data_IF_183529909482
#
_entry.id   IF_183529909482
#
_cell.length_a   1.000
_cell.length_b   1.000
_cell.length_c   1.000
_cell.angle_alpha   90.00
_cell.angle_beta   90.00
_cell.angle_gamma   90.00
#
_symmetry.space_group_name_H-M   'P 1'
#
loop_
_entity.id
_entity.type
_entity.pdbx_description
1 polymer ?
#
# COMPACT_ATOMS: atom_id res chain seq x y z
N UNK A 1 -34.41 10.93 -2.67
CA UNK A 1 -34.40 11.13 -4.59
C UNK A 1 -33.48 10.57 -4.68
N UNK A 2 -32.42 8.96 -5.08
CA UNK A 2 -31.55 8.95 -5.74
C UNK A 2 -31.51 8.86 -7.28
N UNK A 3 -31.37 9.84 -8.14
CA UNK A 3 -31.35 9.79 -9.34
C UNK A 3 -30.91 8.81 -10.22
N UNK A 4 -31.13 7.88 -10.82
CA UNK A 4 -30.88 6.51 -12.02
C UNK A 4 -29.45 6.80 -12.05
N UNK A 5 -28.46 6.15 -11.48
CA UNK A 5 -26.49 6.92 -11.91
C UNK A 5 -26.90 6.98 -13.50
N UNK A 6 -26.35 7.84 -13.60
CA UNK A 6 -26.01 8.32 -14.83
C UNK A 6 -25.17 7.26 -15.67
N UNK A 7 -25.65 6.67 -17.05
CA UNK A 7 -25.15 5.49 -17.92
C UNK A 7 -23.52 5.68 -17.75
N UNK A 8 -22.94 7.38 -17.93
CA UNK A 8 -21.64 7.82 -17.69
C UNK A 8 -20.95 7.01 -16.35
N UNK A 9 -21.95 7.46 -15.37
CA UNK A 9 -21.12 6.52 -14.14
C UNK A 9 -20.81 5.56 -13.85
N UNK A 10 -22.27 4.60 -14.67
CA UNK A 10 -21.75 3.75 -14.24
C UNK A 10 -20.74 2.34 -15.23
N UNK A 11 -20.77 3.00 -16.40
CA UNK A 11 -19.43 2.74 -17.34
C UNK A 11 -18.15 3.07 -16.69
N UNK A 12 -18.23 4.26 -15.92
CA UNK A 12 -16.52 4.42 -15.31
C UNK A 12 -16.78 3.38 -14.25
N UNK A 13 -17.60 3.19 -13.39
CA UNK A 13 -17.48 1.80 -12.34
C UNK A 13 -17.27 0.72 -12.86
N UNK A 14 -17.58 0.46 -14.04
CA UNK A 14 -17.41 -0.72 -14.27
C UNK A 14 -15.90 -1.07 -15.03
N UNK A 15 -15.28 -0.21 -15.86
CA UNK A 15 -14.64 0.47 -16.67
C UNK A 15 -13.38 0.23 -15.03
N UNK A 16 -13.22 1.10 -13.71
CA UNK A 16 -12.62 0.65 -12.90
C UNK A 16 -12.27 -0.56 -12.32
N UNK A 17 -13.61 -1.22 -12.17
CA UNK A 17 -13.93 -2.67 -12.03
C UNK A 17 -12.55 -3.47 -12.87
N UNK A 18 -13.01 -3.28 -13.96
CA UNK A 18 -12.08 -4.37 -15.17
C UNK A 18 -10.48 -3.77 -15.40
N UNK A 19 -9.88 -2.89 -15.05
CA UNK A 19 -8.85 -2.53 -14.77
C UNK A 19 -8.25 -2.99 -13.58
N UNK A 20 -9.00 -2.72 -12.65
CA UNK A 20 -8.65 -3.62 -11.33
C UNK A 20 -8.44 -5.00 -11.30
N UNK A 21 -9.19 -5.29 -11.57
CA UNK A 21 -9.18 -6.87 -11.63
C UNK A 21 -8.32 -7.38 -12.48
N UNK A 22 -7.84 -5.93 -13.43
CA UNK A 22 -7.07 -6.82 -14.69
C UNK A 22 -5.33 -6.73 -13.63
N UNK A 23 -5.12 -5.91 -13.39
CA UNK A 23 -3.96 -5.30 -12.18
C UNK A 23 -3.59 -6.22 -11.43
N UNK A 24 -4.75 -6.59 -10.95
CA UNK A 24 -4.88 -7.51 -9.55
C UNK A 24 -4.30 -9.08 -10.20
N UNK A 25 -5.03 -9.34 -11.46
CA UNK A 25 -4.56 -10.63 -11.76
C UNK A 25 -3.65 -10.80 -12.66
N UNK A 26 -2.78 -9.65 -12.72
CA UNK A 26 -1.32 -9.65 -13.51
C UNK A 26 -0.34 -9.96 -11.90
N UNK A 27 -0.48 -9.23 -10.96
CA UNK A 27 0.25 -9.03 -9.88
C UNK A 27 0.31 -11.07 -9.19
N UNK A 28 -1.02 -11.49 -9.33
CA UNK A 28 -0.80 -12.77 -9.10
C UNK A 28 -0.09 -14.05 -10.52
N UNK A 29 -0.21 -13.93 -11.70
CA UNK A 29 0.09 -14.46 -12.62
C UNK A 29 1.98 -14.34 -13.19
N UNK A 30 2.23 -13.11 -12.81
CA UNK A 30 3.83 -13.15 -12.79
C UNK A 30 4.61 -13.75 -12.36
N UNK A 31 5.51 -14.26 -13.42
CA UNK A 31 6.44 -15.18 -12.98
C UNK A 31 7.56 -14.52 -12.29
N UNK A 32 8.17 -14.85 -11.19
CA UNK A 32 9.27 -14.01 -10.35
C UNK A 32 10.47 -15.02 -10.48
N UNK A 33 11.75 -14.25 -10.36
CA UNK A 33 12.62 -15.34 -9.80
C UNK A 33 12.70 -15.60 -8.31
N UNK A 34 12.85 -16.71 -8.18
CA UNK A 34 13.40 -17.66 -7.01
C UNK A 34 14.39 -17.02 -6.11
N UNK A 35 14.38 -15.79 -5.58
CA UNK A 35 15.27 -14.47 -5.18
C UNK A 35 15.20 -14.73 -3.51
N UNK A 36 15.27 -14.75 -2.44
CA UNK A 36 15.21 -14.93 -0.75
C UNK A 36 15.03 -13.30 -0.65
N UNK A 37 15.94 -12.48 -1.31
CA UNK A 37 16.08 -10.95 -0.86
C UNK A 37 14.14 -10.27 -1.42
N UNK A 38 13.76 -11.43 -2.64
CA UNK A 38 12.39 -10.33 -3.04
C UNK A 38 11.82 -11.32 -2.13
N UNK A 39 11.45 -12.03 -0.99
CA UNK A 39 10.45 -12.91 -0.10
C UNK A 39 9.54 -12.09 0.06
N UNK A 40 9.67 -11.29 0.85
CA UNK A 40 8.81 -9.59 1.47
C UNK A 40 8.18 -9.23 0.24
N UNK A 41 8.72 -8.99 -1.03
CA UNK A 41 8.19 -8.39 -2.43
C UNK A 41 6.88 -9.56 -2.91
N UNK A 42 7.27 -10.44 -2.43
CA UNK A 42 6.22 -11.87 -3.11
C UNK A 42 5.34 -12.07 -2.03
N UNK A 43 5.36 -11.59 -0.62
CA UNK A 43 4.55 -11.65 -0.27
C UNK A 43 3.46 -10.27 0.24
N UNK A 44 3.83 -9.53 -0.06
CA UNK A 44 3.11 -8.03 -0.05
C UNK A 44 2.98 -7.86 -1.94
N UNK A 45 3.25 -8.70 -2.66
CA UNK A 45 2.37 -9.03 -3.97
C UNK A 45 1.48 -9.62 -4.19
N UNK A 46 0.87 -10.11 -3.42
CA UNK A 46 -0.26 -11.07 -3.08
C UNK A 46 -1.46 -10.53 -2.13
N UNK A 47 -0.86 -9.39 -1.18
CA UNK A 47 -1.68 -8.37 -0.43
C UNK A 47 -1.92 -7.56 -1.29
N UNK A 48 -1.51 -6.70 -2.29
CA UNK A 48 -1.58 -5.64 -3.05
C UNK A 48 -2.40 -6.31 -4.13
N UNK A 49 -2.41 -7.46 -4.73
CA UNK A 49 -3.28 -8.74 -5.91
C UNK A 49 -4.59 -8.10 -5.17
N UNK A 50 -5.08 -8.93 -3.56
CA UNK A 50 -6.27 -9.39 -2.90
C UNK A 50 -6.54 -7.79 -2.86
N UNK A 51 -6.15 -6.68 -2.65
CA UNK A 51 -6.50 -5.48 -2.64
C UNK A 51 -6.71 -4.67 -3.64
N UNK A 52 -6.41 -4.79 -4.43
CA UNK A 52 -6.84 -5.12 -6.53
C UNK A 52 -8.14 -5.51 -6.20
N UNK A 53 -8.25 -6.66 -6.09
CA UNK A 53 -9.19 -7.33 -6.22
C UNK A 53 -10.82 -7.14 -5.30
N UNK A 54 -10.26 -6.43 -3.93
CA UNK A 54 -11.72 -6.17 -3.24
C UNK A 54 -11.85 -4.49 -3.92
N UNK A 55 -11.23 -3.82 -4.54
CA UNK A 55 -11.31 -2.28 -4.81
C UNK A 55 -12.62 -2.91 -5.99
N UNK A 56 -11.95 -3.91 -7.02
CA UNK A 56 -12.69 -4.01 -8.11
C UNK A 56 -14.20 -4.82 -7.73
N UNK A 57 -14.05 -5.75 -6.82
CA UNK A 57 -15.42 -6.04 -6.54
C UNK A 57 -16.38 -5.04 -5.57
N UNK A 58 -15.51 -4.30 -5.15
CA UNK A 58 -16.78 -2.84 -3.91
C UNK A 58 -17.13 -2.23 -5.65
N UNK A 59 -16.42 -1.56 -6.94
CA UNK A 59 -16.99 -1.03 -7.64
C UNK A 59 -18.07 -2.21 -8.22
N UNK A 60 -18.04 -3.67 -8.26
CA UNK A 60 -19.31 -4.44 -9.13
C UNK A 60 -20.03 -4.21 -7.89
N UNK A 61 -20.01 -4.25 -6.53
CA UNK A 61 -21.31 -3.95 -5.71
C UNK A 61 -22.27 -2.65 -5.56
N UNK A 62 -21.33 -1.69 -5.85
CA UNK A 62 -21.38 -0.18 -6.42
C UNK A 62 -22.57 -0.38 -7.33
N UNK A 63 -22.30 -1.25 -8.86
CA UNK A 63 -23.09 -1.01 -9.95
C UNK A 63 -24.24 -1.90 -9.45
N UNK A 64 -24.29 -2.97 -8.81
CA UNK A 64 -25.24 -3.97 -8.46
C UNK A 64 -26.45 -2.82 -7.16
N UNK A 65 -25.81 -2.34 -6.61
CA UNK A 65 -26.56 -1.87 -5.54
C UNK A 65 -27.21 -0.11 -5.79
N UNK A 66 -26.30 0.72 -6.89
CA UNK A 66 -27.25 1.02 -7.49
C UNK A 66 -28.21 1.57 -8.25
N UNK A 67 -28.84 0.06 -8.01
CA UNK A 67 -30.39 0.11 -8.51
C UNK A 67 -31.47 0.40 -7.64
N UNK A 68 -30.96 -0.39 -6.54
CA UNK A 68 -31.93 -0.44 -5.33
C UNK A 68 -31.97 0.82 -4.95
N UNK A 69 -33.20 1.10 -3.84
CA UNK A 69 -32.70 1.81 -2.93
C UNK A 69 -32.20 1.61 -0.86
N UNK A 70 -30.91 1.55 -1.38
CA UNK A 70 -30.33 0.44 -0.35
C UNK A 70 -30.20 1.62 1.07
N UNK A 71 -30.36 1.11 2.08
CA UNK A 71 -29.94 2.04 3.55
C UNK A 71 -28.94 2.79 3.26
N UNK A 72 -28.69 4.24 3.26
CA UNK A 72 -27.40 4.79 3.71
C UNK A 72 -26.33 4.62 4.35
N UNK A 73 -26.51 3.90 5.78
CA UNK A 73 -26.03 3.57 6.43
C UNK A 73 -25.15 1.98 6.06
N UNK A 74 -25.98 1.09 5.68
CA UNK A 74 -25.75 0.07 4.96
C UNK A 74 -24.15 0.03 3.87
N UNK A 75 -24.58 1.09 3.38
CA UNK A 75 -23.52 1.08 1.97
C UNK A 75 -22.42 2.16 2.75
N UNK A 76 -22.00 3.36 3.87
CA UNK A 76 -21.20 4.00 4.52
C UNK A 76 -20.88 2.75 5.37
N UNK A 77 -20.90 1.90 6.14
CA UNK A 77 -20.12 0.76 6.79
C UNK A 77 -19.43 -0.26 5.63
N UNK A 78 -20.10 -0.29 5.00
CA UNK A 78 -19.28 -1.13 3.50
C UNK A 78 -18.03 -0.53 3.02
N UNK A 79 -18.15 1.16 2.71
CA UNK A 79 -17.01 2.02 2.20
C UNK A 79 -16.41 1.99 3.15
N UNK A 80 -16.24 2.20 4.45
CA UNK A 80 -15.25 2.16 5.50
C UNK A 80 -14.78 1.33 5.47
N UNK A 81 -15.35 -0.19 5.98
CA UNK A 81 -14.41 -1.28 5.67
C UNK A 81 -13.41 -1.38 4.66
N UNK A 82 -13.93 -1.42 3.57
CA UNK A 82 -13.17 -1.44 2.32
C UNK A 82 -11.83 -0.69 2.33
N UNK A 83 -12.16 0.62 2.49
CA UNK A 83 -11.00 1.67 3.06
C UNK A 83 -10.61 1.65 4.22
N UNK A 84 -10.31 0.46 5.20
CA UNK A 84 -9.60 0.44 5.96
C UNK A 84 -9.21 -1.27 5.74
N UNK A 85 -9.41 -1.99 4.81
CA UNK A 85 -8.73 -3.31 5.03
C UNK A 85 -7.87 -2.55 3.19
N UNK A 86 -8.19 -1.66 2.68
CA UNK A 86 -7.42 -1.34 1.37
C UNK A 86 -5.86 -0.36 2.20
N UNK A 87 -6.33 0.50 3.14
CA UNK A 87 -5.16 0.99 4.11
C UNK A 87 -4.19 0.25 4.88
N UNK A 88 -5.00 -1.01 4.58
CA UNK A 88 -3.89 -1.81 5.64
C UNK A 88 -3.04 -2.41 4.48
N UNK A 89 -3.36 -2.77 3.72
CA UNK A 89 -2.83 -3.24 2.45
C UNK A 89 -1.96 -3.12 1.81
N UNK A 90 -2.34 -1.67 0.85
CA UNK A 90 -1.18 -0.95 0.14
C UNK A 90 -0.25 -0.55 1.20
N UNK A 91 -1.11 0.23 2.42
CA UNK A 91 0.20 0.60 3.20
C UNK A 91 1.24 0.01 3.62
N UNK A 92 0.75 -1.35 4.15
CA UNK A 92 1.77 -2.90 4.72
C UNK A 92 2.58 -2.80 3.44
N UNK A 93 1.84 -3.22 2.44
CA UNK A 93 2.78 -3.26 1.39
C UNK A 93 4.14 -2.11 0.63
N UNK A 94 3.51 -1.32 0.74
CA UNK A 94 4.54 -0.19 0.34
C UNK A 94 5.27 0.17 1.35
N UNK A 95 5.60 -0.30 2.88
CA UNK A 95 6.52 -0.35 4.43
C UNK A 95 7.34 -1.23 3.61
N UNK A 96 6.79 -2.52 3.04
CA UNK A 96 7.59 -4.05 2.62
C UNK A 96 8.76 -3.30 1.84
N UNK A 97 8.42 -2.54 0.48
CA UNK A 97 9.75 -1.74 -0.23
C UNK A 97 10.39 -1.53 -0.15
N UNK A 98 10.32 -0.86 1.82
CA UNK A 98 11.59 -0.03 2.19
C UNK A 98 12.14 -0.25 3.81
N UNK A 99 11.37 -1.86 3.73
CA UNK A 99 11.96 -2.38 5.25
C UNK A 99 11.99 -3.55 5.00
N UNK A 100 12.82 -4.63 4.42
CA UNK A 100 12.55 -6.24 3.80
C UNK A 100 11.64 -6.99 5.15
N UNK A 101 12.75 -6.79 6.21
CA UNK A 101 12.18 -7.44 7.59
C UNK A 101 10.80 -7.08 8.47
N UNK A 102 10.37 -5.93 7.71
CA UNK A 102 9.03 -5.65 7.90
C UNK A 102 7.83 -7.09 8.24
N UNK A 103 7.43 -7.09 9.78
CA UNK A 103 6.23 -8.59 9.73
C UNK A 103 4.93 -8.54 9.07
N UNK A 104 5.05 -7.59 7.87
CA UNK A 104 3.46 -7.72 7.02
C UNK A 104 2.41 -9.02 7.57
N UNK A 105 2.31 -10.17 7.76
CA UNK A 105 1.74 -11.08 7.88
C UNK A 105 0.99 -10.51 9.05
N UNK A 106 2.06 -10.80 10.24
CA UNK A 106 1.79 -10.66 11.85
C UNK A 106 0.38 -9.26 11.72
N UNK A 107 1.40 -8.28 11.01
CA UNK A 107 0.62 -6.88 11.23
C UNK A 107 -0.57 -6.79 10.66
N UNK A 108 -0.57 -7.39 9.06
CA UNK A 108 -2.04 -7.16 8.26
C UNK A 108 -3.21 -7.78 8.97
N UNK A 109 -2.44 -9.07 9.68
CA UNK A 109 -3.60 -10.52 10.35
C UNK A 109 -4.32 -9.60 11.20
N UNK A 110 -3.30 -8.65 12.16
CA UNK A 110 -4.15 -8.28 13.85
C UNK A 110 -5.06 -6.96 13.36
N UNK A 111 -4.46 -6.07 12.39
CA UNK A 111 -5.31 -4.82 11.66
C UNK A 111 -6.56 -5.60 10.53
N UNK A 112 -6.92 -6.41 9.93
CA UNK A 112 -7.75 -7.43 9.35
C UNK A 112 -8.97 -7.74 10.27
N UNK A 113 -8.37 -8.52 11.34
CA UNK A 113 -9.30 -8.85 12.35
C UNK A 113 -10.00 -7.60 13.34
N UNK A 114 -9.32 -6.48 13.09
CA UNK A 114 -9.70 -5.24 13.87
C UNK A 114 -11.08 -4.89 13.05
N UNK A 115 -10.22 -4.27 11.85
CA UNK A 115 -11.14 -4.04 10.57
C UNK A 115 -12.79 -4.72 11.24
N UNK A 116 -12.57 -6.05 10.91
CA UNK A 116 -13.67 -7.17 10.52
C UNK A 116 -14.54 -6.65 12.26
N UNK A 117 -13.86 -6.82 13.23
CA UNK A 117 -14.61 -6.85 14.21
C UNK A 117 -15.34 -5.43 14.79
N UNK A 118 -15.02 -4.56 14.13
CA UNK A 118 -15.48 -2.94 14.12
C UNK A 118 -17.01 -2.76 12.92
N UNK A 119 -16.47 -3.74 11.89
CA UNK A 119 -17.68 -3.69 10.46
C UNK A 119 -18.74 -4.61 11.58
N UNK A 120 -18.27 -5.58 12.40
CA UNK A 120 -19.51 -5.95 12.74
C UNK A 120 -20.13 -5.52 13.72
N UNK A 121 -19.44 -4.91 14.53
CA UNK A 121 -19.98 -4.13 15.47
C UNK A 121 -20.94 -3.03 14.81
N UNK A 122 -20.25 -2.08 13.73
CA UNK A 122 -20.89 -1.46 13.22
C UNK A 122 -22.55 -2.09 12.68
N UNK A 123 -22.31 -3.50 12.29
CA UNK A 123 -23.33 -4.06 11.71
C UNK A 123 -24.43 -3.98 12.66
N UNK A 124 -23.89 -5.06 14.08
CA UNK A 124 -24.56 -5.23 15.00
C UNK A 124 -25.29 -3.85 15.75
N UNK A 125 -24.56 -2.84 15.54
CA UNK A 125 -25.58 -1.70 16.24
C UNK A 125 -26.27 -0.67 15.36
N UNK A 126 -26.74 -0.85 13.98
CA UNK A 126 -27.44 -0.73 13.22
C UNK A 126 -28.21 -1.88 12.97
N UNK A 127 -28.67 -2.30 13.74
CA UNK A 127 -29.63 -3.59 13.61
C UNK A 127 -30.07 -3.65 14.59
N UNK A 128 -29.31 -3.45 16.04
CA UNK A 128 -30.33 -3.54 17.15
C UNK A 128 -30.27 -2.36 17.86
N UNK A 129 -29.46 -1.12 17.65
CA UNK A 129 -29.26 0.04 18.17
C UNK A 129 -29.32 1.03 17.25
N UNK A 130 -30.12 1.21 16.82
CA UNK A 130 -30.20 2.33 15.20
C UNK A 130 -29.72 3.62 15.90
N UNK A 131 -30.58 4.00 17.38
CA UNK A 131 -30.35 5.13 17.95
C UNK A 131 -28.11 5.70 18.12
N UNK A 132 -27.85 4.87 18.39
CA UNK A 132 -26.22 4.30 18.92
C UNK A 132 -25.41 4.91 17.57
N UNK A 133 -25.97 4.12 16.29
CA UNK A 133 -25.38 4.22 15.35
C UNK A 133 -24.70 5.15 14.69
N UNK A 134 -24.90 6.64 14.75
CA UNK A 134 -24.56 7.72 14.51
C UNK A 134 -23.10 7.79 15.17
N UNK A 135 -23.40 7.63 16.48
CA UNK A 135 -21.74 7.64 17.16
C UNK A 135 -21.50 7.15 17.19
N UNK A 136 -21.31 5.56 16.80
CA UNK A 136 -20.38 4.22 16.72
C UNK A 136 -20.10 4.80 15.62
N UNK A 137 -20.37 4.97 14.58
CA UNK A 137 -20.19 4.94 12.95
C UNK A 137 -18.82 5.95 13.45
N UNK A 138 -19.28 7.51 13.83
CA UNK A 138 -18.48 8.44 13.95
C UNK A 138 -17.14 8.15 14.70
N UNK A 139 -17.11 7.00 15.51
CA UNK A 139 -16.07 6.86 16.39
C UNK A 139 -15.26 5.89 15.65
N UNK A 140 -15.54 5.26 14.50
CA UNK A 140 -14.92 4.09 13.91
C UNK A 140 -14.46 4.87 12.87
N UNK A 141 -14.88 6.03 12.03
CA UNK A 141 -14.41 6.70 10.88
C UNK A 141 -13.14 7.14 11.60
N UNK A 142 -13.31 8.15 13.01
CA UNK A 142 -12.11 8.57 13.51
C UNK A 142 -11.12 7.87 14.06
N UNK A 143 -11.28 6.18 14.32
CA UNK A 143 -10.19 4.98 14.18
C UNK A 143 -9.59 5.12 13.15
N UNK A 144 -10.43 4.79 11.72
CA UNK A 144 -9.97 4.67 10.74
C UNK A 144 -9.03 6.15 10.16
N UNK A 145 -9.25 7.18 10.41
CA UNK A 145 -7.76 8.23 10.13
C UNK A 145 -6.68 8.14 11.23
N UNK A 146 -7.38 7.95 12.92
CA UNK A 146 -5.59 7.11 13.34
C UNK A 146 -5.06 5.94 12.72
N UNK A 147 -5.58 5.22 12.01
CA UNK A 147 -4.94 3.76 11.55
C UNK A 147 -3.96 4.76 10.17
N UNK A 148 -4.94 5.62 9.62
CA UNK A 148 -3.81 6.04 8.46
C UNK A 148 -2.80 6.98 8.84
N UNK A 149 -3.08 7.45 9.90
CA UNK A 149 -1.90 8.23 10.79
C UNK A 149 -0.82 7.47 11.37
N UNK A 150 -1.12 6.37 12.04
CA UNK A 150 -0.28 5.25 12.52
C UNK A 150 0.18 4.52 11.32
N UNK A 151 0.03 4.05 10.03
CA UNK A 151 0.70 4.15 8.90
C UNK A 151 1.68 4.75 8.55
N UNK A 152 1.09 6.32 8.18
CA UNK A 152 2.03 6.97 7.97
C UNK A 152 3.02 7.62 8.98
N UNK A 153 3.35 7.48 9.74
CA UNK A 153 4.58 7.44 11.21
C UNK A 153 5.32 6.61 11.01
N UNK A 154 4.52 5.32 10.94
CA UNK A 154 5.43 4.02 10.31
C UNK A 154 6.09 3.96 9.43
N UNK A 155 5.57 4.34 8.11
CA UNK A 155 5.89 4.44 6.66
C UNK A 155 7.15 5.46 6.44
N UNK A 156 7.14 6.59 7.18
CA UNK A 156 7.93 7.99 7.40
C UNK A 156 8.82 7.68 8.42
N UNK A 157 9.31 7.08 8.87
CA UNK A 157 10.47 5.96 10.05
C UNK A 157 11.02 5.24 9.19
N UNK A 158 10.05 4.15 8.35
CA UNK A 158 11.03 3.26 7.69
C UNK A 158 11.76 4.26 6.67
N UNK A 159 11.11 4.93 5.59
CA UNK A 159 11.43 5.67 4.53
C UNK A 159 12.61 6.29 4.93
N UNK A 160 12.73 7.12 6.19
CA UNK A 160 13.89 7.87 6.41
C UNK A 160 15.08 6.94 7.01
N UNK A 161 14.76 5.64 7.56
CA UNK A 161 16.35 4.86 7.64
C UNK A 161 16.51 4.17 6.34
N UNK A 162 15.69 3.85 5.40
CA UNK A 162 16.03 3.32 4.05
C UNK A 162 16.77 4.30 3.22
N UNK A 163 16.55 6.30 3.29
CA UNK A 163 17.35 6.36 2.51
C UNK A 163 18.35 6.97 3.56
N UNK A 164 18.80 6.93 4.69
CA UNK A 164 20.05 7.31 5.28
C UNK A 164 20.98 6.24 4.81
N UNK A 165 20.35 4.65 4.88
CA UNK A 165 21.39 3.63 3.84
C UNK A 165 22.04 4.07 2.74
N UNK A 166 20.88 4.41 1.75
CA UNK A 166 20.72 4.32 0.43
C UNK A 166 22.07 5.69 0.41
N UNK A 167 21.32 6.75 1.13
CA UNK A 167 22.49 7.85 1.09
C UNK A 167 23.82 7.65 1.47
N UNK A 168 24.56 6.87 1.88
CA UNK A 168 25.80 5.68 2.98
C UNK A 168 26.31 5.43 1.56
N UNK A 169 25.68 4.36 0.81
CA UNK A 169 25.73 3.47 0.25
C UNK A 169 26.08 4.05 -1.54
N UNK A 170 25.15 4.97 -2.12
CA UNK A 170 24.69 5.57 -3.60
C UNK A 170 25.59 6.68 -3.50
N UNK A 171 26.14 7.46 -4.71
CA UNK A 171 25.66 8.75 -5.19
C UNK A 171 23.73 9.04 -5.08
N UNK A 172 23.49 10.45 -5.46
CA UNK A 172 22.40 11.05 -5.37
C UNK A 172 21.49 10.27 -6.86
N UNK A 173 21.93 9.69 -7.94
CA UNK A 173 21.19 8.83 -8.63
C UNK A 173 19.86 7.77 -8.09
N UNK A 174 20.63 7.09 -7.17
CA UNK A 174 19.20 6.14 -7.01
C UNK A 174 18.21 6.28 -5.46
N UNK A 175 18.43 7.28 -4.95
CA UNK A 175 17.55 7.93 -4.42
C UNK A 175 16.04 8.65 -5.21
N UNK A 176 16.56 8.69 -6.60
CA UNK A 176 14.79 9.11 -7.33
C UNK A 176 14.59 7.95 -7.53
N UNK A 177 14.74 6.47 -7.39
CA UNK A 177 14.27 5.35 -8.11
C UNK A 177 13.23 4.77 -6.52
N UNK A 178 13.43 5.16 -5.65
CA UNK A 178 12.51 5.69 -3.97
C UNK A 178 11.66 6.32 -4.30
N UNK A 179 11.81 7.36 -4.61
CA UNK A 179 10.82 8.94 -4.90
C UNK A 179 9.55 8.07 -5.01
N UNK A 180 9.04 7.60 -5.79
CA UNK A 180 7.40 6.89 -6.31
C UNK A 180 7.37 6.26 -5.29
N UNK A 181 7.64 5.38 -4.17
CA UNK A 181 7.13 4.77 -3.08
C UNK A 181 6.29 5.85 -2.42
N UNK A 182 7.28 6.87 -2.05
CA UNK A 182 6.76 7.66 -0.87
C UNK A 182 5.65 8.49 -1.86
N UNK A 183 5.60 8.79 -2.98
CA UNK A 183 4.62 9.04 -3.73
C UNK A 183 3.38 8.40 -3.55
N UNK A 184 3.68 7.29 -4.15
CA UNK A 184 2.72 6.33 -3.74
C UNK A 184 1.58 6.10 -2.46
N UNK A 185 2.59 6.03 -1.30
CA UNK A 185 2.10 6.53 -0.08
C UNK A 185 1.14 7.63 0.49
N UNK A 186 1.68 8.69 -0.36
CA UNK A 186 1.19 9.77 -0.02
C UNK A 186 -0.36 9.87 -0.77
N UNK A 187 -0.52 9.28 -1.87
CA UNK A 187 -1.62 9.37 -2.85
C UNK A 187 -2.28 8.24 -2.25
N UNK A 188 -1.93 7.22 -1.68
CA UNK A 188 -3.22 5.89 -1.14
C UNK A 188 -3.53 6.73 0.86
N UNK A 189 -2.72 7.07 1.17
CA UNK A 189 -3.33 7.93 2.30
C UNK A 189 -4.19 8.95 1.66
N UNK A 190 -3.91 10.24 0.82
CA UNK A 190 -4.80 10.97 0.37
C UNK A 190 -6.27 10.44 0.00
N UNK A 191 -6.32 9.90 -0.61
CA UNK A 191 -7.24 8.67 -1.18
C UNK A 191 -7.99 8.02 0.08
N UNK A 192 -7.34 7.78 0.85
CA UNK A 192 -8.22 7.06 2.26
C UNK A 192 -8.68 8.25 2.60
N UNK A 193 -8.27 9.60 3.13
CA UNK A 193 -8.33 10.74 3.95
C UNK A 193 -9.65 11.01 3.27
N UNK A 194 -9.52 11.27 1.66
CA UNK A 194 -11.06 11.69 1.35
C UNK A 194 -12.12 10.82 0.88
N UNK A 195 -12.26 9.38 0.88
CA UNK A 195 -12.96 8.61 1.21
C UNK A 195 -13.73 8.77 2.58
N UNK A 196 -12.86 9.10 3.49
CA UNK A 196 -13.51 8.99 5.02
C UNK A 196 -14.22 10.32 5.45
N UNK A 197 -13.87 11.47 4.35
CA UNK A 197 -14.45 12.99 4.23
C UNK A 197 -15.67 12.58 3.37
N UNK A 198 -15.87 12.27 2.49
CA UNK A 198 -17.13 11.46 2.15
C UNK A 198 -18.26 10.65 2.88
N UNK A 199 -17.43 9.91 3.69
CA UNK A 199 -18.62 9.25 4.49
C UNK A 199 -19.03 10.56 5.53
N UNK A 200 -17.99 11.26 6.04
CA UNK A 200 -19.13 11.65 6.96
C UNK A 200 -19.85 13.00 6.52
N UNK A 201 -19.54 13.79 5.23
CA UNK A 201 -20.42 14.83 5.03
C UNK A 201 -20.79 14.44 3.55
N UNK A 202 -21.74 13.73 3.26
CA UNK A 202 -22.57 13.03 2.67
C UNK A 202 -22.00 13.66 1.39
N UNK A 203 -21.15 14.44 1.17
CA UNK A 203 -20.93 15.15 -0.43
C UNK A 203 -21.38 14.30 -1.58
N UNK A 204 -22.17 14.51 -2.74
CA UNK A 204 -23.22 14.48 -3.66
C UNK A 204 -22.62 13.23 -4.86
N UNK A 205 -23.21 12.91 -6.03
CA UNK A 205 -22.65 12.36 -6.68
C UNK A 205 -21.77 12.67 -7.69
N UNK A 206 -21.21 14.14 -7.85
CA UNK A 206 -20.36 14.67 -9.00
C UNK A 206 -19.38 14.24 -8.04
N UNK A 207 -18.68 14.44 -6.67
CA UNK A 207 -17.79 13.73 -5.72
C UNK A 207 -16.71 12.23 -5.84
N UNK A 208 -17.98 11.84 -5.96
CA UNK A 208 -18.13 9.86 -6.41
C UNK A 208 -17.27 9.44 -7.46
N UNK A 209 -17.61 10.91 -8.85
CA UNK A 209 -17.03 10.77 -10.04
C UNK A 209 -16.18 10.98 -9.93
N UNK A 210 -15.53 12.08 -9.75
CA UNK A 210 -14.29 12.52 -10.04
C UNK A 210 -13.29 11.71 -9.08
N UNK A 211 -13.67 11.14 -7.54
CA UNK A 211 -12.92 10.37 -6.53
C UNK A 211 -12.72 8.79 -7.14
N UNK A 212 -13.86 8.28 -8.23
CA UNK A 212 -13.72 7.57 -8.75
C UNK A 212 -12.78 7.22 -9.88
N UNK A 213 -12.74 8.25 -10.72
CA UNK A 213 -11.93 8.44 -11.68
C UNK A 213 -10.42 9.07 -11.14
N UNK A 214 -10.18 9.45 -10.20
CA UNK A 214 -8.95 10.02 -9.58
C UNK A 214 -8.17 8.39 -9.05
N UNK A 215 -8.95 7.67 -8.18
CA UNK A 215 -8.56 6.46 -7.46
C UNK A 215 -8.14 5.74 -8.43
N UNK A 216 -8.74 5.62 -9.77
CA UNK A 216 -8.64 4.42 -10.97
C UNK A 216 -7.42 4.80 -12.02
N UNK A 217 -7.17 6.55 -11.73
CA UNK A 217 -5.68 6.35 -12.57
C UNK A 217 -4.90 6.02 -11.40
N UNK A 218 -4.90 6.27 -10.72
CA UNK A 218 -3.82 6.08 -9.43
C UNK A 218 -3.21 5.08 -9.47
N UNK A 219 -4.36 3.78 -8.87
CA UNK A 219 -3.77 2.35 -9.07
C UNK A 219 -3.65 1.94 -9.71
N UNK A 220 -3.94 2.12 -11.32
CA UNK A 220 -3.28 1.60 -12.70
C UNK A 220 -1.86 2.19 -13.12
N UNK A 221 -1.57 3.39 -12.49
CA UNK A 221 0.09 3.59 -12.22
C UNK A 221 0.33 3.01 -11.46
N UNK A 222 0.41 2.89 -9.88
CA UNK A 222 0.88 2.24 -9.05
C UNK A 222 1.07 0.81 -9.14
N UNK A 223 -0.13 0.09 -9.98
CA UNK A 223 -0.10 -1.06 -10.11
C UNK A 223 1.22 -1.32 -11.40
N UNK A 224 1.20 -0.42 -12.10
CA UNK A 224 2.48 -0.66 -13.17
C UNK A 224 4.17 -0.70 -12.28
N UNK A 225 3.99 0.15 -12.20
CA UNK A 225 4.78 0.85 -11.38
C UNK A 225 5.50 -0.57 -10.08
N UNK A 226 4.52 -0.98 -9.49
CA UNK A 226 4.30 -2.10 -8.47
C UNK A 226 5.20 -3.49 -8.92
N UNK A 227 4.67 -3.62 -10.44
CA UNK A 227 4.80 -4.51 -11.51
C UNK A 227 6.35 -4.50 -12.05
N UNK A 228 6.81 -3.83 -11.56
CA UNK A 228 7.97 -3.27 -12.81
C UNK A 228 9.09 -2.94 -11.78
N UNK A 229 9.13 -3.36 -10.12
CA UNK A 229 9.96 -3.23 -9.16
C UNK A 229 10.95 -4.10 -9.05
N UNK A 230 10.61 -5.19 -8.96
CA UNK A 230 11.47 -6.13 -8.58
C UNK A 230 13.36 -5.95 -9.93
N UNK A 231 12.34 -5.29 -11.60
CA UNK A 231 13.71 -4.94 -11.99
C UNK A 231 14.63 -4.01 -11.31
N UNK A 232 13.81 -3.00 -10.59
CA UNK A 232 14.31 -1.71 -9.88
C UNK A 232 15.30 -1.92 -8.52
N UNK A 233 14.86 -3.29 -8.12
CA UNK A 233 15.11 -3.58 -7.07
C UNK A 233 16.64 -4.89 -6.99
N UNK A 234 16.88 -5.34 -7.97
CA UNK A 234 18.11 -5.91 -7.98
C UNK A 234 19.45 -4.77 -7.78
N UNK A 235 19.29 -3.73 -7.93
CA UNK A 235 20.13 -2.69 -7.94
C UNK A 235 19.99 -2.38 -6.32
N UNK A 236 19.17 -2.03 -5.78
CA UNK A 236 19.05 -1.54 -4.14
C UNK A 236 18.96 -2.59 -3.26
N UNK A 237 18.54 -4.27 -3.69
CA UNK A 237 18.47 -5.09 -2.83
C UNK A 237 19.64 -5.34 -1.73
N UNK A 238 20.76 -4.76 -1.93
CA UNK A 238 21.67 -5.30 -1.07
C UNK A 238 21.92 -4.34 -0.18
N UNK A 239 21.33 -3.05 -0.17
CA UNK A 239 20.83 -2.19 0.98
C UNK A 239 20.30 -2.57 1.63
N UNK A 240 19.16 -2.45 0.82
CA UNK A 240 17.58 -2.69 1.68
C UNK A 240 17.72 -3.74 2.74
N UNK A 241 18.22 -4.65 1.82
CA UNK A 241 18.53 -6.35 3.04
C UNK A 241 19.31 -6.21 3.78
N UNK A 242 19.70 -5.73 4.45
CA UNK A 242 20.90 -5.77 5.20
C UNK A 242 22.32 -6.42 5.15
N UNK A 243 22.12 -6.88 3.78
CA UNK A 243 23.33 -7.85 3.19
C UNK A 243 24.65 -7.06 2.83
N UNK A 244 24.56 -5.57 3.02
CA UNK A 244 26.05 -5.25 3.06
C UNK A 244 26.58 -5.67 4.43
N UNK A 245 28.07 -5.97 4.18
CA UNK A 245 28.90 -6.15 5.73
C UNK A 245 28.93 -5.14 6.16
N UNK A 246 28.91 -4.19 7.35
CA UNK A 246 28.71 -3.34 8.21
C UNK A 246 30.17 -3.03 7.64
N UNK A 247 30.17 -1.32 6.94
CA UNK A 247 31.68 -0.92 6.09
C UNK A 247 32.65 -1.81 7.53
N UNK A 248 33.42 -2.39 6.99
CA UNK A 248 34.31 -2.54 8.36
C UNK A 248 35.34 -1.53 8.54
N UNK A 249 34.60 -1.26 9.73
CA UNK A 249 35.72 -0.35 11.01
C UNK A 249 36.80 0.16 10.30
N UNK A 250 36.58 1.52 9.57
CA UNK A 250 36.89 1.90 8.47
C UNK A 250 38.64 2.34 8.70
N UNK A 251 39.51 1.51 8.68
CA UNK A 251 41.06 1.90 8.61
C UNK A 251 41.97 0.34 8.73
N UNK A 252 41.70 -0.52 9.51
CA UNK A 252 42.38 -1.83 10.29
C UNK A 252 42.19 -2.52 8.90
N UNK A 253 41.39 -3.11 8.62
CA UNK A 253 40.63 -4.13 7.61
C UNK A 253 41.02 -3.78 5.99
N UNK A 254 41.21 -2.81 5.79
CA UNK A 254 41.29 -1.94 4.23
C UNK A 254 42.94 -2.51 4.08
N UNK A 255 43.50 -1.56 4.98
CA UNK A 255 44.65 -2.34 5.05
C UNK A 255 45.51 -3.77 4.75
N UNK A 256 44.85 -4.69 5.95
CA UNK A 256 45.09 -5.95 5.67
C UNK A 256 44.28 -6.56 4.61
N UNK A 257 43.20 -5.92 3.85
CA UNK A 257 41.94 -6.87 2.79
C UNK A 257 43.53 -6.23 1.57
N UNK A 258 43.55 -5.22 1.54
CA UNK A 258 44.60 -4.23 0.37
C UNK A 258 46.17 -5.42 0.09
N UNK A 259 46.75 -5.35 2.15
CA UNK A 259 48.15 -6.08 1.83
C UNK A 259 47.81 -7.95 1.69
N UNK A 260 47.39 -8.26 1.56
CA UNK A 260 46.87 -9.63 1.60
C UNK A 260 46.82 -9.74 -0.33
N UNK A 261 45.77 -8.82 -0.57
CA UNK A 261 45.72 -8.69 -2.32
C UNK A 261 47.00 -8.19 -2.95
N UNK A 262 47.81 -7.12 -2.45
CA UNK A 262 49.24 -7.13 -3.05
C UNK A 262 50.47 -8.59 -3.44
N UNK A 263 49.92 -9.30 -1.97
CA UNK A 263 50.93 -10.59 -1.38
C UNK A 263 50.35 -11.62 -2.97
N UNK A 264 49.11 -11.83 -2.72
CA UNK A 264 48.25 -12.33 -3.81
C UNK A 264 48.87 -12.27 -5.34
N UNK A 265 49.04 -11.35 -5.59
CA UNK A 265 49.48 -10.77 -6.73
C UNK A 265 50.65 -10.73 -7.23
N UNK A 266 51.60 -10.68 -6.37
CA UNK A 266 53.44 -10.94 -6.05
C UNK A 266 53.68 -8.97 -6.90
N UNK A 267 53.07 -8.19 -6.03
CA UNK A 267 53.20 -6.72 -6.31
C UNK A 267 54.49 -6.93 -5.22
N UNK A 268 55.49 -6.83 -5.57
CA UNK A 268 56.67 -6.57 -4.18
C UNK A 268 56.58 -5.09 -4.13
N UNK A 269 56.70 -4.95 -3.14
CA UNK A 269 56.82 -3.18 -3.19
C UNK A 269 58.54 -2.51 -3.36
N UNK A 270 58.66 -1.79 -4.05
CA UNK A 270 59.67 -1.15 -4.40
C UNK A 270 60.05 -0.46 -3.01
N UNK A 271 61.42 -1.16 -2.36
CA UNK A 271 62.32 -0.64 -1.71
C UNK A 271 62.73 0.77 -1.19
#
# INVERSE_FOLDING_TARGET
MFRQPDSLYAGVLLCSAIILAVVGGSLFWLRMPVDERLRNYRLSRRFVGWAYFSLAFTDVLWLLFLREEYELDFTRILVLAVAAVQATMFSGALVTLVNSRFPLARGVRRHLLAVAAGTASLFGCMLFFPQAFPVLFRLTAAAYCVQIALFARTFVREYRVCRRKLDNFFSDGEMRRLRWVAVSFLMTALIGLTAAAWLVSGLGMPYLFAFTGVYMVFYTFFGMKYINYPAEFGRIAPVIADDVPEPLAAGENIRTALDEWIAAKGYVRPG
#
